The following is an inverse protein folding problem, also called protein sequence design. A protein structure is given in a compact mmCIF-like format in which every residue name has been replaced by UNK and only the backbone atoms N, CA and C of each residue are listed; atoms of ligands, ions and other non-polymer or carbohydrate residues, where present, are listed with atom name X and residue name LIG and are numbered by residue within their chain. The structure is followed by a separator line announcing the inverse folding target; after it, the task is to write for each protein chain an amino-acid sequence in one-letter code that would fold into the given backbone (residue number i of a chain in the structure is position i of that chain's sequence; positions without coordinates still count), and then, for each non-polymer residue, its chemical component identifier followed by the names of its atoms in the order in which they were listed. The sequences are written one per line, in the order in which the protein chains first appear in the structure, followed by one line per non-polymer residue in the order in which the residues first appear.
data_IF_635992683933
#
_entry.id   IF_635992683933
#
_cell.length_a   1.000
_cell.length_b   1.000
_cell.length_c   1.000
_cell.angle_alpha   90.00
_cell.angle_beta   90.00
_cell.angle_gamma   90.00
#
_symmetry.space_group_name_H-M   'P 1'
#
loop_
_entity.id
_entity.type
_entity.pdbx_description
1 polymer ?
#
# COMPACT_ATOMS: atom_id res chain seq x y z
N UNK A 1 4.73 10.05 -1.41
CA UNK A 1 4.07 9.10 -2.26
C UNK A 1 3.98 10.47 -3.07
N UNK A 2 3.97 9.69 -5.05
CA UNK A 2 4.26 10.77 -5.90
C UNK A 2 3.32 10.09 -6.87
N UNK A 3 2.43 11.25 -7.45
CA UNK A 3 1.55 11.22 -8.64
C UNK A 3 1.94 9.99 -9.51
N UNK A 4 3.11 9.62 -9.96
CA UNK A 4 3.07 8.80 -10.93
C UNK A 4 3.42 7.33 -9.98
N UNK A 5 3.20 6.93 -8.29
CA UNK A 5 2.94 5.97 -8.51
C UNK A 5 1.36 5.53 -8.23
N UNK A 6 0.86 6.49 -8.25
CA UNK A 6 -1.00 6.40 -8.06
C UNK A 6 -1.08 6.23 -9.35
N UNK A 7 -0.06 6.28 -10.29
CA UNK A 7 -1.12 6.30 -11.83
C UNK A 7 -0.46 5.11 -12.04
N UNK A 8 0.48 4.53 -11.34
CA UNK A 8 0.85 2.79 -11.66
C UNK A 8 0.10 2.28 -11.36
N UNK A 9 -0.41 2.26 -9.81
CA UNK A 9 -1.20 1.33 -9.26
C UNK A 9 -2.64 1.73 -10.07
N UNK A 10 -2.55 2.48 -10.57
CA UNK A 10 -4.55 2.41 -11.20
C UNK A 10 -4.10 2.02 -12.53
N UNK A 11 -3.16 1.87 -12.76
CA UNK A 11 -2.67 1.06 -14.05
C UNK A 11 -3.18 -0.78 -14.10
N UNK A 12 -1.86 -1.00 -12.76
CA UNK A 12 -2.29 -1.91 -12.70
C UNK A 12 -3.44 -2.43 -12.30
N UNK A 13 -4.18 -1.81 -10.83
CA UNK A 13 -5.73 -2.05 -10.48
C UNK A 13 -6.35 -2.41 -12.23
N UNK A 14 -6.72 -1.50 -13.33
CA UNK A 14 -7.19 -1.98 -14.26
C UNK A 14 -7.20 -3.16 -14.91
N UNK A 15 -5.40 -3.91 -15.20
CA UNK A 15 -5.17 -5.03 -15.46
C UNK A 15 -5.89 -6.06 -14.84
N UNK A 16 -5.95 -5.88 -13.51
CA UNK A 16 -5.97 -7.03 -12.56
C UNK A 16 -7.73 -7.05 -12.37
N UNK A 17 -8.67 -5.98 -12.76
CA UNK A 17 -9.95 -5.57 -12.45
C UNK A 17 -10.17 -6.84 -13.52
N UNK A 18 -9.49 -6.27 -15.03
CA UNK A 18 -10.70 -7.25 -16.01
C UNK A 18 -9.77 -8.47 -16.27
N UNK A 19 -9.08 -8.57 -15.72
CA UNK A 19 -9.01 -10.37 -15.22
C UNK A 19 -9.75 -10.70 -14.01
N UNK A 20 -9.67 -10.50 -13.08
CA UNK A 20 -10.71 -10.81 -11.92
C UNK A 20 -11.93 -10.98 -12.63
N UNK A 21 -12.63 -10.20 -12.98
CA UNK A 21 -13.81 -10.55 -13.48
C UNK A 21 -14.16 -10.75 -14.79
N UNK A 22 -13.72 -11.37 -15.88
CA UNK A 22 -13.29 -12.27 -16.83
C UNK A 22 -13.07 -14.10 -16.02
N UNK A 23 -13.76 -14.79 -15.85
CA UNK A 23 -13.73 -16.27 -15.58
C UNK A 23 -12.96 -16.89 -16.51
N UNK A 24 -11.23 -17.19 -15.31
CA UNK A 24 -10.07 -17.65 -16.21
C UNK A 24 -9.54 -17.31 -17.70
N UNK A 25 -9.50 -15.77 -17.86
CA UNK A 25 -8.16 -15.30 -18.96
C UNK A 25 -8.65 -15.27 -20.27
N UNK A 26 -9.84 -14.52 -20.28
CA UNK A 26 -10.22 -14.33 -21.32
C UNK A 26 -10.64 -12.70 -21.76
N UNK A 27 -10.03 -11.66 -21.03
CA UNK A 27 -9.78 -10.43 -20.79
C UNK A 27 -8.61 -9.43 -21.00
N UNK A 28 -7.96 -8.88 -21.04
CA UNK A 28 -6.58 -8.15 -21.20
C UNK A 28 -7.13 -6.55 -20.51
N UNK A 29 -7.88 -6.00 -20.79
CA UNK A 29 -8.33 -4.62 -20.18
C UNK A 29 -9.83 -4.39 -19.98
N UNK A 30 -10.12 -3.19 -18.93
CA UNK A 30 -11.76 -3.07 -18.68
C UNK A 30 -12.04 -2.42 -19.98
N UNK A 31 -11.69 -2.20 -21.05
CA UNK A 31 -11.63 -1.09 -22.24
C UNK A 31 -12.70 -2.14 -22.82
N UNK A 32 -12.34 -3.93 -22.84
CA UNK A 32 -13.24 -4.25 -23.29
C UNK A 32 -14.53 -4.91 -22.83
N UNK A 33 -14.98 -4.28 -21.89
CA UNK A 33 -15.45 -4.88 -20.81
C UNK A 33 -17.48 -4.34 -21.20
N UNK A 34 -17.68 -3.40 -21.81
CA UNK A 34 -18.80 -3.08 -22.01
C UNK A 34 -19.53 -3.96 -23.10
N UNK A 35 -19.12 -4.70 -23.85
CA UNK A 35 -19.45 -5.62 -25.39
C UNK A 35 -20.30 -7.17 -24.10
N UNK A 36 -19.88 -7.35 -22.27
CA UNK A 36 -20.29 -8.25 -21.72
C UNK A 36 -20.56 -8.20 -20.98
N UNK A 37 -21.48 -7.76 -20.62
CA UNK A 37 -22.58 -7.68 -19.42
C UNK A 37 -22.43 -7.23 -17.67
N UNK A 38 -21.28 -6.25 -17.50
CA UNK A 38 -20.76 -6.11 -16.09
C UNK A 38 -21.26 -4.58 -16.30
N UNK A 39 -21.48 -3.86 -15.52
CA UNK A 39 -22.66 -2.61 -14.84
C UNK A 39 -21.01 -1.69 -14.70
N UNK A 40 -21.36 -0.45 -15.24
CA UNK A 40 -20.15 0.66 -14.57
C UNK A 40 -19.63 0.82 -13.48
N UNK A 41 -21.12 0.58 -12.14
CA UNK A 41 -20.97 0.66 -10.84
C UNK A 41 -20.03 -0.68 -10.50
N UNK A 42 -20.29 -1.62 -11.20
CA UNK A 42 -19.71 -2.85 -10.11
C UNK A 42 -18.08 -2.26 -10.68
N UNK A 43 -17.57 -2.08 -11.88
CA UNK A 43 -16.33 -1.63 -12.70
C UNK A 43 -15.77 -0.37 -11.12
N UNK A 44 -16.78 0.55 -10.94
CA UNK A 44 -16.00 1.75 -9.95
C UNK A 44 -15.97 1.28 -8.91
N UNK A 45 -16.92 0.60 -7.80
CA UNK A 45 -16.86 0.14 -6.58
C UNK A 45 -15.61 -0.64 -6.32
N UNK A 46 -15.22 -1.81 -7.02
CA UNK A 46 -14.13 -2.69 -8.01
C UNK A 46 -12.64 -2.12 -7.84
N UNK A 47 -12.69 -0.62 -8.60
CA UNK A 47 -11.76 -0.04 -8.73
C UNK A 47 -11.13 1.04 -7.34
N UNK A 48 -12.84 1.77 -6.80
CA UNK A 48 -12.02 2.66 -5.69
C UNK A 48 -11.65 1.41 -4.33
N UNK A 49 -12.33 0.59 -4.51
CA UNK A 49 -11.48 -0.76 -3.51
C UNK A 49 -10.44 -1.07 -3.36
N UNK A 50 -9.81 -1.54 -4.51
CA UNK A 50 -8.69 -1.99 -4.52
C UNK A 50 -7.51 -0.66 -4.35
N UNK A 51 -7.96 0.51 -4.98
CA UNK A 51 -7.55 1.88 -4.66
C UNK A 51 -7.28 1.87 -3.16
N UNK A 52 -7.94 2.05 -2.26
CA UNK A 52 -7.96 2.17 -0.62
C UNK A 52 -7.14 1.03 -0.27
N UNK A 53 -7.62 -0.27 -0.31
CA UNK A 53 -6.60 -1.23 -0.05
C UNK A 53 -5.10 -0.91 -0.45
N UNK A 54 -4.81 -0.79 -1.77
CA UNK A 54 -3.08 -0.27 -2.13
C UNK A 54 -2.38 0.65 -1.62
N UNK A 55 -3.49 2.04 -1.12
CA UNK A 55 -2.85 2.82 -0.14
C UNK A 55 -2.39 3.00 1.19
N UNK A 56 -3.81 1.98 1.95
CA UNK A 56 -3.39 1.69 3.39
C UNK A 56 -2.24 0.70 3.23
N UNK A 57 -1.62 -0.46 2.37
CA UNK A 57 -0.59 -1.42 2.45
C UNK A 57 0.67 -0.66 1.54
N UNK A 58 0.60 -0.16 0.89
CA UNK A 58 1.93 0.34 -0.01
C UNK A 58 3.06 1.16 0.78
N UNK A 59 2.90 1.68 1.88
CA UNK A 59 3.65 2.24 2.96
C UNK A 59 4.17 1.75 3.89
N UNK A 60 3.96 0.44 3.65
CA UNK A 60 4.44 -0.56 5.12
C UNK A 60 5.75 -1.13 4.59
N UNK A 61 6.78 -1.27 4.79
CA UNK A 61 8.21 -2.06 4.91
C UNK A 61 8.19 -3.26 5.59
N UNK A 62 9.03 -4.30 5.00
CA UNK A 62 9.14 -5.69 5.95
C UNK A 62 10.17 -5.08 6.89
N UNK A 63 10.49 -5.77 7.88
CA UNK A 63 11.80 -5.73 8.92
C UNK A 63 12.88 -6.41 8.14
N UNK A 64 12.64 -6.40 7.35
CA UNK A 64 14.36 -6.75 6.73
C UNK A 64 14.60 -5.84 5.44
N UNK A 65 13.73 -4.18 5.41
CA UNK A 65 14.08 -2.84 5.18
C UNK A 65 14.46 -2.41 6.12
N UNK A 66 15.59 -0.96 6.52
CA UNK A 66 16.23 -0.51 7.70
C UNK A 66 15.40 0.55 7.55
N UNK A 67 15.00 1.19 8.09
CA UNK A 67 14.78 2.83 7.81
C UNK A 67 15.88 3.57 7.89
N UNK A 68 15.64 4.74 7.36
CA UNK A 68 16.64 5.86 7.71
C UNK A 68 17.07 6.55 8.69
N UNK A 69 18.16 6.27 9.12
CA UNK A 69 18.06 7.14 10.38
C UNK A 69 17.44 8.67 10.94
N UNK A 70 16.73 8.55 11.78
CA UNK A 70 16.41 10.39 12.48
C UNK A 70 15.30 10.21 11.80
N UNK A 71 14.24 9.25 11.30
CA UNK A 71 13.05 9.68 10.46
C UNK A 71 12.28 8.77 11.71
N UNK A 72 10.86 9.08 11.52
CA UNK A 72 10.08 9.08 12.31
C UNK A 72 9.18 7.78 11.68
N UNK A 73 8.91 6.47 12.40
CA UNK A 73 8.29 5.61 12.00
C UNK A 73 6.94 5.30 13.12
N UNK A 74 5.91 4.46 12.43
CA UNK A 74 5.12 3.90 13.15
C UNK A 74 5.80 2.44 12.56
N UNK A 75 5.30 1.31 13.60
CA UNK A 75 5.64 -0.33 13.31
C UNK A 75 4.28 -0.78 14.10
N UNK A 76 4.86 -2.44 13.76
CA UNK A 76 3.57 -3.54 14.57
C UNK A 76 4.98 -4.09 14.87
N UNK A 77 4.72 -4.81 16.17
CA UNK A 77 5.33 -5.70 16.70
C UNK A 77 4.46 -7.22 16.30
N UNK A 78 5.55 -7.94 16.79
CA UNK A 78 5.08 -9.61 16.85
C UNK A 78 4.11 -10.40 17.55
N UNK A 79 3.84 -9.17 18.43
CA UNK A 79 2.91 -9.41 19.57
C UNK A 79 1.37 -9.04 19.09
N UNK A 80 1.79 -8.39 17.51
CA UNK A 80 0.13 -7.66 17.52
C UNK A 80 -0.04 -5.93 17.67
N UNK A 81 0.70 -5.53 18.56
CA UNK A 81 0.74 -4.48 19.08
C UNK A 81 1.42 -3.09 17.83
N UNK A 82 0.65 -1.83 18.11
CA UNK A 82 1.61 -1.17 17.63
C UNK A 82 2.58 0.00 18.41
N UNK A 83 3.17 0.49 17.63
CA UNK A 83 4.49 1.52 18.30
C UNK A 83 4.59 2.61 17.56
N UNK A 84 5.71 3.75 17.74
CA UNK A 84 6.09 4.59 16.74
C UNK A 84 7.62 5.26 17.59
N UNK A 85 8.28 5.70 16.91
CA UNK A 85 9.56 6.57 17.06
C UNK A 85 10.45 7.00 16.04
N UNK A 86 11.50 7.79 16.70
CA UNK A 86 12.68 7.40 15.38
C UNK A 86 13.57 6.28 15.67
N UNK A 87 13.77 6.12 14.69
CA UNK A 87 15.52 4.71 14.10
C UNK A 87 16.20 5.45 14.64
N UNK A 88 16.73 4.48 15.45
CA UNK A 88 18.50 4.65 15.73
C UNK A 88 19.16 3.56 15.31
N UNK A 89 20.20 3.88 14.26
CA UNK A 89 20.93 2.99 14.13
C UNK A 89 22.23 2.42 14.93
N UNK A 90 22.90 3.06 15.94
CA UNK A 90 23.01 2.59 16.99
C UNK A 90 22.86 1.30 17.95
N UNK A 91 21.99 1.49 18.29
CA UNK A 91 20.94 0.16 19.05
C UNK A 91 20.10 -0.80 18.17
N UNK A 92 20.00 -0.22 17.08
CA UNK A 92 19.03 -0.80 15.87
C UNK A 92 17.82 -1.16 16.48
N UNK A 93 17.16 0.14 16.57
CA UNK A 93 15.61 -0.05 17.59
C UNK A 93 15.55 1.62 17.09
N UNK A 94 13.81 1.26 17.06
CA UNK A 94 12.54 2.55 17.12
C UNK A 94 12.02 2.88 18.43
N UNK A 95 13.49 3.96 19.14
CA UNK A 95 12.87 4.44 20.83
C UNK A 95 13.31 2.86 21.35
N UNK A 96 12.33 2.69 22.03
CA UNK A 96 12.02 1.72 23.08
C UNK A 96 12.28 0.20 22.51
N UNK A 97 11.61 -0.14 21.07
CA UNK A 97 11.80 -1.59 20.47
C UNK A 97 12.49 -1.34 19.95
N UNK A 98 13.43 -2.81 20.07
CA UNK A 98 14.23 -3.30 19.59
C UNK A 98 13.90 -4.00 18.02
N UNK A 99 14.36 -3.61 16.53
CA UNK A 99 14.17 -3.82 15.44
C UNK A 99 13.67 -4.81 15.31
N UNK A 100 14.36 -6.35 16.08
CA UNK A 100 14.30 -7.65 15.87
C UNK A 100 12.47 -8.18 16.39
N UNK A 101 12.19 -7.31 17.47
CA UNK A 101 10.59 -7.20 17.38
C UNK A 101 9.49 -6.62 16.53
N UNK A 102 10.01 -5.94 15.47
CA UNK A 102 9.09 -5.48 14.52
C UNK A 102 8.88 -6.19 13.37
N UNK A 103 7.87 -6.35 12.91
CA UNK A 103 7.52 -6.70 11.71
C UNK A 103 7.01 -6.49 10.61
N UNK A 104 6.28 -5.20 10.46
CA UNK A 104 6.29 -4.09 9.50
C UNK A 104 6.63 -3.19 9.88
N UNK A 105 6.79 -1.58 9.53
CA UNK A 105 6.97 -0.22 9.35
C UNK A 105 6.48 0.64 8.18
N UNK A 106 6.52 1.95 8.63
CA UNK A 106 5.89 3.25 7.86
C UNK A 106 6.69 4.15 7.93
N UNK A 107 6.84 5.32 7.43
CA UNK A 107 7.46 6.32 7.72
C UNK A 107 5.98 7.25 7.66
N UNK A 108 6.04 8.09 9.36
CA UNK A 108 4.83 8.95 9.24
C UNK A 108 4.47 9.78 8.33
N UNK A 109 5.55 10.37 7.26
CA UNK A 109 5.26 11.02 6.06
C UNK A 109 4.57 10.48 4.68
N UNK A 110 4.64 9.16 4.96
CA UNK A 110 4.32 8.64 3.76
C UNK A 110 2.61 8.25 3.98
N UNK A 111 2.39 8.26 5.56
CA UNK A 111 0.63 7.71 5.32
C UNK A 111 -0.59 9.40 5.87
N UNK A 112 0.37 10.47 5.86
CA UNK A 112 -0.04 12.06 6.20
C UNK A 112 -0.82 11.92 4.67
N UNK A 113 -1.68 12.69 4.73
CA UNK A 113 -2.07 13.27 3.76
C UNK A 113 -1.34 14.54 2.83
N UNK A 114 -1.61 14.07 1.21
CA UNK A 114 -0.91 15.21 0.26
C UNK A 114 -1.65 16.83 0.71
N UNK A 115 -0.66 17.81 0.78
CA UNK A 115 -0.67 18.76 1.64
C UNK A 115 -0.66 20.28 0.76
N UNK A 116 0.01 19.30 -0.52
CA UNK A 116 -0.26 20.30 -1.84
C UNK A 116 -1.60 20.29 -2.33
N UNK A 117 -2.16 21.83 -2.63
CA UNK A 117 -3.48 22.45 -3.09
C UNK A 117 -3.28 22.08 -4.75
#
# INVERSE_FOLDING_TARGET
MKREDIEKAAEECRLTTAQSMGVYGQYHSIDECPEHGLSCDELVEGSFIKGAEWRINSVWHDASEVPEEHRFCLYILKDGTYGCGYYHKEDNSIWYSRFTNIVKWAYFQDITPNMED
#
